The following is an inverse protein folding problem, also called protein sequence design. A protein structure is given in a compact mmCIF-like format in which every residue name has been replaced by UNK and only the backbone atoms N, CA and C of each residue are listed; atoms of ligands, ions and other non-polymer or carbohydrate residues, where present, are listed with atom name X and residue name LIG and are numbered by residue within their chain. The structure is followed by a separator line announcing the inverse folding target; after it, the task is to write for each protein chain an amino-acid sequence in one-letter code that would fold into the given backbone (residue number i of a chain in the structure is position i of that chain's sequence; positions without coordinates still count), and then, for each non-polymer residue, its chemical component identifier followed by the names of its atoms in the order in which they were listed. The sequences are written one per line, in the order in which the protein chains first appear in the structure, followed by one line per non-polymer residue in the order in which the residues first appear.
data_IF_671628001638
#
_entry.id   IF_671628001638
#
_cell.length_a   1.000
_cell.length_b   1.000
_cell.length_c   1.000
_cell.angle_alpha   90.00
_cell.angle_beta   90.00
_cell.angle_gamma   90.00
#
_symmetry.space_group_name_H-M   'P 1'
#
loop_
_entity.id
_entity.type
_entity.pdbx_description
1 polymer ?
#
# COMPACT_ATOMS: atom_id res chain seq x y z
N UNK A 1 38.80 7.28 -4.55
CA UNK A 1 38.08 8.17 -4.25
C UNK A 1 37.12 7.29 -2.99
N UNK A 2 37.33 8.05 -2.08
CA UNK A 2 36.35 7.88 -0.57
C UNK A 2 35.07 8.26 -1.08
N UNK A 3 34.01 7.60 -0.22
CA UNK A 3 32.42 7.41 -0.05
C UNK A 3 32.07 8.82 0.32
N UNK A 4 32.61 9.27 1.38
CA UNK A 4 32.79 10.93 1.63
C UNK A 4 32.82 12.22 0.67
N UNK A 5 33.26 11.96 -0.19
CA UNK A 5 33.83 12.64 -1.10
C UNK A 5 32.48 12.52 -2.68
N UNK A 6 31.75 11.69 -2.44
CA UNK A 6 30.70 11.44 -3.66
C UNK A 6 29.73 13.01 -3.10
N UNK A 7 29.23 13.88 -3.97
CA UNK A 7 27.93 14.62 -3.90
C UNK A 7 27.19 14.11 -3.25
N UNK A 8 26.15 14.67 -2.82
CA UNK A 8 24.72 14.18 -2.16
C UNK A 8 23.54 13.68 -3.49
N UNK A 9 23.78 14.67 -4.29
CA UNK A 9 22.90 14.59 -5.49
C UNK A 9 23.28 13.55 -6.12
N UNK A 10 23.93 13.20 -6.67
CA UNK A 10 24.70 11.37 -6.85
C UNK A 10 24.18 10.15 -6.07
N UNK A 11 24.61 10.37 -4.73
CA UNK A 11 24.16 9.24 -3.70
C UNK A 11 22.51 9.15 -3.76
N UNK A 12 22.28 10.35 -3.93
CA UNK A 12 20.37 10.43 -3.73
C UNK A 12 19.85 9.66 -5.27
N UNK A 13 20.66 10.12 -6.13
CA UNK A 13 20.49 8.82 -7.64
C UNK A 13 20.76 7.57 -7.56
N UNK A 14 21.28 7.20 -6.95
CA UNK A 14 22.14 5.83 -6.80
C UNK A 14 21.24 5.11 -6.19
N UNK A 15 20.63 5.72 -5.05
CA UNK A 15 19.92 5.28 -4.06
C UNK A 15 18.48 5.27 -4.56
N UNK A 16 18.10 6.25 -5.52
CA UNK A 16 16.63 6.22 -5.73
C UNK A 16 16.88 5.45 -6.92
N UNK A 17 17.63 4.58 -7.49
CA UNK A 17 17.49 3.68 -8.65
C UNK A 17 17.28 2.15 -7.79
N UNK A 18 18.17 2.15 -6.83
CA UNK A 18 17.97 0.68 -6.27
C UNK A 18 16.63 1.06 -5.06
N UNK A 19 16.30 1.84 -4.49
CA UNK A 19 15.31 1.70 -3.56
C UNK A 19 13.67 2.37 -3.88
N UNK A 20 13.78 2.72 -5.09
CA UNK A 20 12.58 3.63 -5.82
C UNK A 20 12.26 2.03 -6.35
N UNK A 21 10.78 2.09 -6.12
CA UNK A 21 9.71 1.07 -7.01
C UNK A 21 8.39 2.15 -7.56
N UNK A 22 8.85 1.22 -8.56
CA UNK A 22 7.82 2.22 -10.03
C UNK A 22 5.93 1.61 -9.44
N UNK A 23 4.96 2.59 -9.10
CA UNK A 23 3.94 2.35 -8.84
C UNK A 23 3.08 1.33 -9.26
N UNK A 24 3.08 0.90 -10.74
CA UNK A 24 2.95 -0.28 -11.09
C UNK A 24 3.29 -1.32 -10.25
N UNK A 25 4.61 -1.17 -10.43
CA UNK A 25 5.22 -2.87 -9.94
C UNK A 25 4.74 -2.82 -8.53
N UNK A 26 4.81 -2.03 -7.79
CA UNK A 26 4.39 -1.68 -6.30
C UNK A 26 3.09 -2.42 -6.31
N UNK A 27 2.17 -1.88 -7.12
CA UNK A 27 0.39 -2.11 -6.91
C UNK A 27 0.35 -3.36 -7.97
N UNK A 28 1.20 -4.26 -8.37
CA UNK A 28 0.92 -5.36 -9.07
C UNK A 28 0.18 -5.85 -7.94
N UNK A 29 -0.55 -6.93 -8.71
CA UNK A 29 -1.62 -8.08 -8.26
C UNK A 29 -0.75 -9.02 -8.08
N UNK A 30 -0.90 -10.02 -7.38
CA UNK A 30 -0.34 -11.30 -6.98
C UNK A 30 -0.77 -12.32 -8.19
N UNK A 31 0.12 -13.24 -9.14
CA UNK A 31 -0.15 -13.79 -9.57
C UNK A 31 -0.09 -15.40 -9.19
N UNK A 32 -1.59 -15.74 -9.23
CA UNK A 32 -1.80 -17.30 -8.46
C UNK A 32 -1.52 -18.20 -9.82
N UNK A 33 -0.86 -18.21 -11.02
CA UNK A 33 -0.76 -19.03 -12.54
C UNK A 33 0.43 -20.10 -11.42
N UNK A 34 0.95 -19.76 -10.78
CA UNK A 34 2.18 -20.69 -10.45
C UNK A 34 2.25 -20.89 -8.87
N UNK A 35 1.55 -22.01 -8.17
CA UNK A 35 1.35 -22.64 -6.77
C UNK A 35 2.93 -22.83 -6.10
N UNK A 36 3.53 -21.64 -6.97
CA UNK A 36 5.05 -21.17 -5.63
C UNK A 36 4.09 -20.13 -4.94
N UNK A 37 4.07 -20.18 -3.55
CA UNK A 37 3.95 -18.84 -2.51
C UNK A 37 5.01 -18.18 -2.92
N UNK A 38 5.54 -17.81 -3.39
CA UNK A 38 6.56 -16.33 -3.00
C UNK A 38 5.86 -15.00 -3.60
N UNK A 39 5.22 -15.21 -2.45
CA UNK A 39 4.14 -13.95 -2.20
C UNK A 39 4.94 -12.54 -2.05
N UNK A 40 5.02 -11.80 -3.42
CA UNK A 40 5.79 -10.91 -3.56
C UNK A 40 7.26 -11.18 -2.75
N UNK A 41 8.07 -12.01 -3.75
CA UNK A 41 9.65 -11.71 -3.82
C UNK A 41 9.69 -10.48 -3.46
N UNK A 42 10.54 -9.96 -2.42
CA UNK A 42 11.09 -8.87 -2.00
C UNK A 42 12.03 -8.42 -3.07
N UNK A 43 11.39 -7.37 -4.04
CA UNK A 43 12.07 -7.14 -4.72
C UNK A 43 14.08 -6.72 -4.29
N UNK A 44 13.84 -6.92 -3.31
CA UNK A 44 15.11 -6.77 -1.96
C UNK A 44 15.77 -8.09 -2.71
N UNK A 45 14.98 -9.40 -2.37
CA UNK A 45 15.88 -10.83 -2.37
C UNK A 45 15.31 -11.78 -3.22
N UNK A 46 16.65 -12.05 -4.30
CA UNK A 46 16.39 -12.84 -5.46
C UNK A 46 17.41 -13.93 -4.58
N UNK A 47 16.91 -15.03 -4.52
CA UNK A 47 17.20 -15.76 -3.45
C UNK A 47 18.74 -15.92 -2.93
N UNK A 48 19.04 -15.31 -1.80
CA UNK A 48 20.63 -15.15 -1.44
C UNK A 48 21.39 -13.86 -1.15
N UNK A 49 20.55 -12.65 -1.52
CA UNK A 49 20.89 -11.06 -1.43
C UNK A 49 20.54 -10.83 -0.26
N UNK A 50 21.14 -10.04 0.52
CA UNK A 50 20.36 -8.79 1.66
C UNK A 50 19.64 -7.71 1.33
N UNK A 51 18.50 -7.65 1.88
CA UNK A 51 17.78 -6.90 0.83
C UNK A 51 18.24 -5.26 1.08
N UNK A 52 17.70 -4.66 -0.16
CA UNK A 52 17.99 -3.31 -0.28
C UNK A 52 18.26 -2.09 0.46
N UNK A 53 17.49 -1.92 1.92
CA UNK A 53 17.28 -1.39 3.10
C UNK A 53 18.70 -1.98 4.01
N UNK A 54 19.63 -3.08 3.46
CA UNK A 54 20.94 -2.61 4.24
C UNK A 54 22.13 -1.66 3.41
N UNK A 55 21.53 -0.99 2.38
CA UNK A 55 22.08 -0.10 1.92
C UNK A 55 22.13 1.14 3.14
N UNK A 56 21.62 1.24 3.40
CA UNK A 56 21.44 2.34 4.59
C UNK A 56 22.06 2.40 5.72
N UNK A 57 23.05 0.71 6.10
CA UNK A 57 23.24 0.60 6.91
C UNK A 57 24.78 0.80 6.92
N UNK A 58 25.53 1.54 5.91
CA UNK A 58 26.50 2.13 5.29
C UNK A 58 27.18 3.22 6.06
N UNK A 59 26.40 3.82 6.13
CA UNK A 59 26.97 5.16 6.71
C UNK A 59 25.26 6.35 6.97
N UNK A 60 25.68 7.31 8.03
CA UNK A 60 24.41 7.97 8.81
C UNK A 60 24.01 8.84 7.54
N UNK A 61 24.74 9.13 6.25
CA UNK A 61 24.58 9.69 5.17
C UNK A 61 23.59 8.91 4.58
N UNK A 62 23.91 7.71 4.27
CA UNK A 62 23.15 7.23 3.68
C UNK A 62 21.87 6.66 3.75
N UNK A 63 21.65 6.57 5.36
CA UNK A 63 20.44 6.32 6.24
C UNK A 63 19.64 7.41 5.62
N UNK A 64 20.41 9.18 6.40
CA UNK A 64 19.52 10.32 5.98
C UNK A 64 18.86 10.41 4.71
N UNK A 65 19.86 9.92 3.74
CA UNK A 65 18.88 10.18 1.90
C UNK A 65 18.27 8.82 1.88
N UNK A 66 18.74 8.16 2.06
CA UNK A 66 17.92 6.70 1.31
C UNK A 66 16.27 6.58 2.47
N UNK A 67 16.57 7.20 3.79
CA UNK A 67 15.19 6.62 3.92
C UNK A 67 14.07 7.53 4.18
N UNK A 68 14.06 8.60 3.05
CA UNK A 68 12.59 9.32 2.30
C UNK A 68 12.46 8.33 1.38
N UNK A 69 13.63 8.00 0.57
CA UNK A 69 12.97 7.16 -0.61
C UNK A 69 12.36 5.87 -0.13
N UNK A 70 12.69 5.15 0.76
CA UNK A 70 12.43 3.63 1.22
C UNK A 70 10.96 3.68 1.59
N UNK A 71 10.79 4.77 2.39
CA UNK A 71 9.14 5.45 2.86
C UNK A 71 8.68 5.62 1.63
N UNK A 72 8.21 5.61 0.75
CA UNK A 72 7.75 6.09 -0.94
C UNK A 72 6.75 5.23 -0.69
N UNK A 73 7.14 3.80 -0.70
CA UNK A 73 6.19 2.86 -0.54
C UNK A 73 5.96 2.24 0.56
N UNK A 74 5.48 1.88 1.17
CA UNK A 74 4.68 1.14 2.37
C UNK A 74 4.02 -0.21 2.54
N UNK A 75 4.78 -0.97 2.99
CA UNK A 75 3.39 -2.40 2.83
C UNK A 75 3.41 -3.22 4.41
N UNK A 76 2.22 -2.94 4.20
CA UNK A 76 1.49 -3.50 5.62
C UNK A 76 1.30 -4.89 5.48
N UNK A 77 1.72 -5.83 6.01
CA UNK A 77 1.18 -7.06 5.85
C UNK A 77 1.23 -7.60 7.82
N UNK A 78 1.14 -7.06 8.08
CA UNK A 78 0.94 -7.60 9.60
C UNK A 78 1.08 -6.34 10.85
N UNK A 79 0.22 -6.47 11.75
CA UNK A 79 0.21 -5.55 12.76
C UNK A 79 1.17 -5.45 13.67
N UNK A 80 2.16 -6.02 13.49
CA UNK A 80 3.69 -5.88 14.19
C UNK A 80 4.45 -4.52 13.31
N UNK A 81 4.36 -5.24 12.26
CA UNK A 81 4.77 -4.25 10.92
C UNK A 81 4.24 -2.61 10.92
N UNK A 82 3.15 -2.76 11.27
CA UNK A 82 1.84 -1.87 11.59
C UNK A 82 2.05 -0.32 12.78
N UNK A 83 2.31 -1.38 13.72
CA UNK A 83 3.04 -0.90 15.15
C UNK A 83 4.47 -0.14 14.51
N UNK A 84 5.45 -0.73 14.42
CA UNK A 84 6.87 -0.31 14.04
C UNK A 84 6.89 0.93 13.22
N UNK A 85 6.23 0.39 12.07
CA UNK A 85 5.93 1.89 11.34
C UNK A 85 4.98 3.32 11.80
N UNK A 86 4.21 3.10 12.95
CA UNK A 86 3.39 3.87 13.47
C UNK A 86 3.92 4.51 14.72
N UNK A 87 5.04 3.69 15.07
CA UNK A 87 6.09 4.35 16.32
C UNK A 87 6.91 5.22 15.30
N UNK A 88 7.60 4.78 14.83
CA UNK A 88 9.08 5.64 13.59
C UNK A 88 7.97 7.15 13.19
N UNK A 89 6.91 7.23 12.28
CA UNK A 89 6.90 7.89 11.72
C UNK A 89 5.75 9.03 12.86
N UNK A 90 5.76 8.68 14.16
CA UNK A 90 4.80 9.42 15.17
C UNK A 90 6.48 10.16 15.99
N UNK A 91 7.87 9.46 15.91
CA UNK A 91 8.78 10.02 15.96
C UNK A 91 9.51 11.44 15.51
N UNK A 92 9.14 10.71 14.14
CA UNK A 92 9.71 11.40 12.82
C UNK A 92 8.49 11.42 11.67
N UNK A 93 7.37 12.74 11.95
CA UNK A 93 6.31 12.63 10.65
C UNK A 93 7.10 13.23 9.31
N UNK A 94 8.68 13.69 9.27
CA UNK A 94 8.93 13.94 8.05
C UNK A 94 8.83 12.67 7.07
N UNK A 95 9.05 11.38 7.76
CA UNK A 95 8.89 9.78 7.28
C UNK A 95 7.68 9.59 6.46
N UNK A 96 6.96 9.97 7.33
CA UNK A 96 5.19 9.89 7.47
C UNK A 96 4.65 10.63 5.63
N UNK A 97 4.96 12.33 5.79
CA UNK A 97 4.96 12.91 4.89
C UNK A 97 5.31 12.00 3.58
N UNK A 98 6.53 11.41 3.83
CA UNK A 98 7.10 10.60 2.18
C UNK A 98 6.26 9.70 1.93
N UNK A 99 5.48 9.31 2.44
CA UNK A 99 4.41 8.03 2.18
C UNK A 99 3.84 8.09 0.92
N UNK A 100 3.79 8.19 -0.41
CA UNK A 100 2.69 7.90 -1.36
C UNK A 100 1.83 7.02 -2.01
N UNK A 101 2.66 5.75 -1.54
CA UNK A 101 1.51 4.28 -1.91
C UNK A 101 1.95 3.53 -0.87
N UNK A 102 0.75 3.21 0.02
CA UNK A 102 0.37 2.38 1.07
C UNK A 102 -0.56 1.04 0.52
N UNK A 103 0.06 -0.29 0.94
CA UNK A 103 -0.55 -1.33 0.59
C UNK A 103 -1.05 -1.89 1.95
N UNK A 104 -2.13 -2.43 2.13
CA UNK A 104 -2.89 -2.81 3.06
C UNK A 104 -2.80 -4.50 2.81
N UNK A 105 -2.75 -5.08 3.42
CA UNK A 105 -2.75 -7.41 3.65
C UNK A 105 -3.50 -7.05 4.95
N UNK A 106 -4.91 -6.85 4.81
CA UNK A 106 -5.65 -7.59 6.07
C UNK A 106 -6.58 -6.44 6.83
N UNK A 107 -6.36 -6.16 7.94
CA UNK A 107 -7.44 -4.97 8.90
C UNK A 107 -6.58 -4.76 9.78
N UNK A 108 -5.78 -4.12 9.56
CA UNK A 108 -4.31 -4.22 10.53
C UNK A 108 -4.32 -3.50 11.48
N UNK A 109 -5.57 -3.73 12.26
CA UNK A 109 -5.76 -3.19 13.84
C UNK A 109 -5.38 -1.92 14.36
N UNK A 110 -4.88 -1.81 15.37
CA UNK A 110 -5.38 -0.43 15.97
C UNK A 110 -4.34 0.99 15.66
N UNK A 111 -3.50 0.13 15.56
CA UNK A 111 -2.06 1.31 15.00
C UNK A 111 -2.66 2.09 13.37
N UNK A 112 -3.54 1.36 13.01
CA UNK A 112 -3.26 1.73 11.19
C UNK A 112 -4.01 3.40 10.90
N UNK A 113 -4.74 3.58 11.82
CA UNK A 113 -5.23 5.16 11.93
C UNK A 113 -4.23 5.93 12.20
N UNK A 114 -2.99 5.60 13.25
CA UNK A 114 -1.80 6.25 13.38
C UNK A 114 -0.95 6.25 12.21
N UNK A 115 -0.49 5.29 11.21
CA UNK A 115 0.03 5.39 9.96
C UNK A 115 -0.65 6.48 9.30
N UNK A 116 -2.33 6.40 8.61
CA UNK A 116 -2.91 7.34 7.98
C UNK A 116 -2.77 8.55 8.09
N UNK A 117 -2.83 8.97 9.84
CA UNK A 117 -2.53 10.14 10.43
C UNK A 117 -1.45 10.95 10.20
N UNK A 118 -0.30 10.26 9.86
CA UNK A 118 1.05 11.00 9.74
C UNK A 118 1.63 10.90 8.02
N UNK A 119 0.71 10.33 7.51
CA UNK A 119 0.56 10.12 6.17
C UNK A 119 -0.59 10.94 4.89
N UNK A 120 -0.40 12.16 5.24
CA UNK A 120 -1.39 12.52 3.74
C UNK A 120 -1.01 12.72 2.92
N UNK A 121 0.06 12.34 2.40
CA UNK A 121 0.16 12.45 0.60
C UNK A 121 0.07 10.63 -0.35
N UNK A 122 -0.42 10.28 0.62
CA UNK A 122 -0.68 8.82 0.60
C UNK A 122 -1.76 9.23 -0.68
N UNK A 123 -1.76 8.80 -1.87
CA UNK A 123 -2.17 9.30 -3.09
C UNK A 123 -2.55 7.79 -3.97
N UNK A 124 -1.88 6.68 -3.34
CA UNK A 124 -2.27 5.36 -4.02
C UNK A 124 -2.45 4.27 -2.88
N UNK A 125 -3.44 3.73 -2.85
CA UNK A 125 -3.96 2.79 -1.91
C UNK A 125 -4.05 1.47 -2.51
N UNK A 126 -3.35 0.46 -1.81
CA UNK A 126 -3.28 -1.19 -2.68
C UNK A 126 -4.15 -1.52 -0.73
N UNK A 127 -5.29 -2.17 -1.38
CA UNK A 127 -6.33 -3.17 -0.51
C UNK A 127 -6.10 -4.62 -0.71
N UNK A 128 -5.63 -5.97 0.02
CA UNK A 128 -5.98 -7.14 0.02
C UNK A 128 -6.69 -7.56 0.47
N UNK A 129 -8.22 -7.44 0.46
CA UNK A 129 -9.63 -7.89 1.90
C UNK A 129 -9.29 -9.20 2.11
N UNK A 130 -8.10 -9.82 2.24
CA UNK A 130 -8.20 -11.44 3.15
C UNK A 130 -7.43 -10.85 4.47
N UNK A 131 -8.94 -10.83 5.53
CA UNK A 131 -8.71 -10.13 6.47
C UNK A 131 -9.05 -11.69 7.36
N UNK A 132 -8.28 -12.24 8.45
CA UNK A 132 -8.09 -13.22 9.06
C UNK A 132 -9.23 -13.13 10.42
N UNK A 133 -10.00 -14.09 10.36
CA UNK A 133 -10.74 -14.18 11.23
C UNK A 133 -11.07 -13.54 12.79
N UNK A 134 -9.50 -13.37 12.95
CA UNK A 134 -8.63 -13.04 14.54
C UNK A 134 -8.63 -11.37 14.22
N UNK A 135 -8.49 -11.36 13.08
CA UNK A 135 -7.92 -9.42 12.99
C UNK A 135 -9.13 -8.35 13.33
N UNK A 136 -9.02 -7.46 14.37
CA UNK A 136 -9.89 -6.45 14.08
C UNK A 136 -10.05 -5.01 13.43
N UNK A 137 -11.15 -5.47 12.58
CA UNK A 137 -11.41 -4.35 11.43
C UNK A 137 -11.93 -3.29 11.53
N UNK A 138 -12.09 -2.80 13.03
CA UNK A 138 -12.70 -0.93 13.57
C UNK A 138 -11.44 -0.34 13.31
N UNK A 139 -10.20 -0.63 13.01
CA UNK A 139 -8.84 0.25 12.82
C UNK A 139 -8.82 0.59 11.21
N UNK A 140 -9.71 -0.25 10.33
CA UNK A 140 -9.66 0.02 8.80
C UNK A 140 -10.50 1.12 8.76
N UNK A 141 -11.97 0.80 9.50
CA UNK A 141 -12.81 2.04 8.92
C UNK A 141 -12.70 3.43 9.31
N UNK A 142 -11.80 3.53 10.51
CA UNK A 142 -11.23 4.70 10.76
C UNK A 142 -10.26 5.27 10.06
N UNK A 143 -9.29 3.98 9.90
CA UNK A 143 -7.61 4.90 8.74
C UNK A 143 -8.74 5.27 7.03
N UNK A 144 -9.94 4.46 6.56
CA UNK A 144 -10.15 4.67 5.53
C UNK A 144 -10.58 6.09 5.36
N UNK A 145 -11.22 6.65 6.87
CA UNK A 145 -11.82 8.52 6.61
C UNK A 145 -10.52 8.82 6.58
N UNK A 146 -9.24 8.53 6.82
CA UNK A 146 -8.10 9.57 7.03
C UNK A 146 -7.39 9.95 5.57
N UNK A 147 -7.49 9.06 4.79
CA UNK A 147 -6.98 9.18 3.23
C UNK A 147 -7.92 9.17 2.18
N UNK A 148 -7.75 9.93 1.30
CA UNK A 148 -8.28 10.49 0.33
C UNK A 148 -7.48 10.00 -1.16
N UNK A 149 -7.15 8.61 -1.60
CA UNK A 149 -6.64 7.96 -2.72
C UNK A 149 -6.98 8.94 -3.84
N UNK A 150 -5.85 8.56 -4.80
CA UNK A 150 -6.06 9.10 -6.16
C UNK A 150 -6.25 7.98 -6.61
N UNK A 151 -5.55 6.67 -6.74
CA UNK A 151 -5.60 5.38 -7.40
C UNK A 151 -5.98 4.45 -6.12
N UNK A 152 -6.93 3.61 -6.39
CA UNK A 152 -7.34 1.97 -5.43
C UNK A 152 -7.20 1.00 -5.84
N UNK A 153 -6.54 0.27 -5.66
CA UNK A 153 -5.85 -1.25 -6.30
C UNK A 153 -6.68 -2.12 -5.31
N UNK A 154 -7.68 -3.10 -5.87
CA UNK A 154 -8.57 -3.75 -4.65
C UNK A 154 -8.24 -5.09 -5.28
N UNK A 155 -7.57 -6.19 -4.27
CA UNK A 155 -7.71 -7.60 -4.63
C UNK A 155 -8.39 -8.41 -3.65
N UNK A 156 -9.09 -9.45 -4.74
CA UNK A 156 -9.54 -10.39 -4.14
C UNK A 156 -9.37 -12.32 -3.94
N UNK A 157 -8.82 -12.62 -3.31
CA UNK A 157 -8.18 -13.87 -2.99
C UNK A 157 -9.42 -14.36 -3.44
N UNK A 158 -9.46 -15.64 -4.89
CA UNK A 158 -10.89 -16.51 -5.09
C UNK A 158 -10.78 -17.82 -4.44
N UNK A 159 -10.06 -17.97 -4.27
CA UNK A 159 -9.77 -19.56 -4.08
C UNK A 159 -10.14 -19.94 -2.43
N UNK A 160 -10.48 -19.43 -1.81
CA UNK A 160 -10.71 -19.64 -0.13
C UNK A 160 -12.35 -19.33 0.23
N UNK A 161 -12.83 -20.44 0.23
CA UNK A 161 -14.25 -20.19 0.32
C UNK A 161 -14.58 -19.66 1.79
N UNK A 162 -15.96 -19.04 1.73
CA UNK A 162 -16.57 -18.38 2.97
C UNK A 162 -15.64 -17.27 2.92
N UNK A 163 -16.96 -16.01 2.44
CA UNK A 163 -16.32 -14.31 3.24
C UNK A 163 -16.82 -14.46 4.81
N UNK A 164 -15.67 -14.11 5.23
CA UNK A 164 -15.57 -14.05 6.93
C UNK A 164 -16.48 -12.70 7.20
N UNK A 165 -17.06 -13.04 8.14
CA UNK A 165 -18.05 -11.48 8.84
C UNK A 165 -17.01 -10.17 8.65
N UNK A 166 -15.20 -10.78 9.13
CA UNK A 166 -14.20 -9.45 9.12
C UNK A 166 -14.40 -8.54 7.53
N UNK A 167 -14.19 -9.67 6.26
CA UNK A 167 -14.51 -9.53 4.67
C UNK A 167 -15.51 -8.60 4.45
N UNK A 168 -16.57 -9.12 4.46
CA UNK A 168 -17.80 -8.44 4.33
C UNK A 168 -17.92 -6.99 5.20
N UNK A 169 -17.58 -6.47 6.53
CA UNK A 169 -17.86 -5.55 6.98
C UNK A 169 -16.42 -4.67 6.55
N UNK A 170 -15.24 -5.16 5.60
CA UNK A 170 -14.04 -4.60 4.85
C UNK A 170 -14.64 -3.91 3.88
N UNK A 171 -15.52 -4.69 3.01
CA UNK A 171 -16.31 -4.38 2.12
C UNK A 171 -17.19 -3.34 2.24
N UNK A 172 -17.81 -3.45 3.27
CA UNK A 172 -18.64 -1.86 3.43
C UNK A 172 -18.41 -0.76 3.61
N UNK A 173 -17.36 -0.83 4.69
CA UNK A 173 -16.55 -0.17 5.04
C UNK A 173 -15.73 0.78 3.78
N UNK A 174 -15.23 0.08 2.46
CA UNK A 174 -14.17 0.54 1.58
C UNK A 174 -15.78 1.41 0.59
N UNK A 175 -16.95 0.09 0.49
CA UNK A 175 -18.03 0.92 -0.76
C UNK A 175 -18.28 2.16 -0.01
N UNK A 176 -18.50 2.68 1.32
CA UNK A 176 -18.85 3.75 2.21
C UNK A 176 -17.65 4.81 1.92
N UNK A 177 -16.63 4.71 2.17
CA UNK A 177 -15.30 5.59 1.77
C UNK A 177 -15.57 5.71 0.65
N UNK A 178 -15.32 4.99 -0.79
CA UNK A 178 -15.59 4.93 -1.93
C UNK A 178 -16.62 5.88 -2.59
N UNK A 179 -17.99 6.08 -1.97
CA UNK A 179 -19.03 7.00 -2.16
C UNK A 179 -19.57 7.89 -1.56
N UNK A 180 -18.59 8.14 -0.97
CA UNK A 180 -19.10 9.41 0.55
C UNK A 180 -17.96 10.32 1.10
N UNK A 181 -16.53 9.73 0.88
CA UNK A 181 -15.69 10.47 1.20
C UNK A 181 -13.97 10.63 0.46
N UNK A 182 -14.06 9.94 -0.86
CA UNK A 182 -12.81 9.72 -1.60
C UNK A 182 -13.40 10.27 -3.10
N UNK A 183 -13.22 12.17 -2.66
CA UNK A 183 -13.85 12.72 -3.71
C UNK A 183 -12.31 12.86 -4.87
N UNK A 184 -11.90 12.45 -4.44
CA UNK A 184 -10.22 12.45 -5.33
C UNK A 184 -9.91 11.44 -5.93
N UNK A 185 -10.81 10.40 -5.84
CA UNK A 185 -10.70 8.79 -7.00
C UNK A 185 -10.66 9.43 -8.14
N UNK A 186 -9.93 9.08 -8.77
CA UNK A 186 -10.21 8.89 -10.14
C UNK A 186 -9.68 7.74 -11.04
N UNK A 187 -8.98 6.76 -10.20
CA UNK A 187 -8.74 5.12 -10.63
C UNK A 187 -8.93 4.47 -9.44
N UNK A 188 -9.58 3.27 -10.29
CA UNK A 188 -9.66 1.88 -9.44
C UNK A 188 -9.63 0.59 -10.08
N UNK A 189 -8.82 -0.30 -9.48
CA UNK A 189 -8.20 -1.44 -10.44
C UNK A 189 -8.63 -2.33 -9.42
N UNK A 190 -9.24 -3.87 -9.93
CA UNK A 190 -10.12 -5.17 -9.37
C UNK A 190 -8.88 -6.04 -10.17
N UNK A 191 -8.08 -6.77 -9.28
CA UNK A 191 -7.55 -7.70 -9.02
C UNK A 191 -8.30 -9.43 -8.93
N UNK A 192 -8.22 -10.28 -9.13
CA UNK A 192 -8.20 -11.71 -8.61
C UNK A 192 -9.58 -12.51 -9.93
N UNK A 193 -9.07 -13.70 -10.42
CA UNK A 193 -9.73 -13.88 -11.03
C UNK A 193 -11.20 -14.22 -10.81
N UNK A 194 -12.08 -13.89 -9.82
CA UNK A 194 -13.90 -13.78 -9.91
C UNK A 194 -14.05 -12.80 -10.77
N UNK A 195 -15.36 -14.12 -11.58
CA UNK A 195 -16.60 -13.58 -12.31
C UNK A 195 -16.50 -12.27 -12.24
N UNK A 196 -17.20 -11.36 -13.05
CA UNK A 196 -17.20 -10.29 -13.44
C UNK A 196 -18.54 -9.54 -13.27
N UNK A 197 -18.93 -10.36 -12.22
CA UNK A 197 -20.44 -9.72 -11.73
C UNK A 197 -20.46 -9.16 -10.55
N UNK A 198 -19.84 -9.46 -9.66
CA UNK A 198 -18.86 -8.65 -8.27
C UNK A 198 -18.38 -7.48 -8.07
N UNK A 199 -17.97 -7.19 -9.15
CA UNK A 199 -16.93 -5.95 -9.71
C UNK A 199 -17.71 -4.89 -9.82
N UNK A 200 -18.71 -4.95 -10.82
CA UNK A 200 -19.32 -4.09 -11.41
C UNK A 200 -20.55 -3.33 -10.51
N UNK A 201 -20.90 -4.48 -9.19
CA UNK A 201 -22.17 -3.75 -8.28
C UNK A 201 -21.33 -2.71 -7.35
N UNK A 202 -19.74 -1.86 -7.49
CA UNK A 202 -18.99 -1.26 -6.84
C UNK A 202 -19.34 0.51 -7.55
N UNK A 203 -19.66 0.39 -8.99
CA UNK A 203 -20.02 1.24 -9.72
C UNK A 203 -20.96 2.10 -10.19
N UNK A 204 -21.49 2.61 -9.41
CA UNK A 204 -23.15 3.76 -9.54
C UNK A 204 -22.86 4.48 -8.78
N UNK A 205 -21.91 6.04 -8.74
CA UNK A 205 -21.37 7.20 -8.49
C UNK A 205 -21.95 7.67 -10.30
N UNK A 206 -23.10 8.02 -10.00
CA UNK A 206 -23.41 9.04 -11.26
C UNK A 206 -22.43 10.31 -11.14
N UNK A 207 -21.50 10.11 -12.55
CA UNK A 207 -20.62 11.49 -12.12
C UNK A 207 -21.57 12.22 -13.12
N UNK A 208 -21.84 13.45 -12.34
CA UNK A 208 -22.75 14.50 -13.16
C UNK A 208 -22.30 14.92 -14.45
N UNK A 209 -22.72 14.61 -15.39
CA UNK A 209 -23.26 15.18 -16.53
C UNK A 209 -21.72 15.28 -17.34
N UNK A 210 -20.67 14.16 -17.90
CA UNK A 210 -20.44 14.38 -19.28
C UNK A 210 -20.21 12.88 -19.78
N UNK A 211 -21.04 12.07 -21.02
CA UNK A 211 -20.52 10.89 -21.33
C UNK A 211 -19.05 10.58 -22.07
N UNK A 212 -19.46 9.19 -21.72
CA UNK A 212 -18.42 8.48 -22.91
C UNK A 212 -18.73 7.20 -22.66
N UNK A 213 -19.32 6.66 -23.87
CA UNK A 213 -19.66 5.85 -24.67
C UNK A 213 -18.92 4.62 -25.49
N UNK A 214 -19.39 2.92 -24.51
CA UNK A 214 -19.10 2.34 -25.50
C UNK A 214 -17.15 1.43 -25.16
N UNK A 215 -16.98 0.33 -25.26
CA UNK A 215 -18.01 -1.16 -25.91
C UNK A 215 -17.56 -2.14 -24.96
#
# INVERSE_FOLDING_TARGET
MSEAQLPEEILEHVLRLVLSVSEREFCKFRDNTLGQGRGWVSLSTSAGHAPVSHLLLISRRWLRIGSPLLYEGVVLREQKHTKAVAHIISFDTHLGEEIKYLRLEGGLGKHLPVVLAHAPNVHTLYISLHVPASEAIRGLHKALSLVHPRKLYIYYRTSEFRSTKAMREAKRYLQSAIATQWETLVSTTTGGSSTTADVCIIYFRPLSSSAIIFA
#
